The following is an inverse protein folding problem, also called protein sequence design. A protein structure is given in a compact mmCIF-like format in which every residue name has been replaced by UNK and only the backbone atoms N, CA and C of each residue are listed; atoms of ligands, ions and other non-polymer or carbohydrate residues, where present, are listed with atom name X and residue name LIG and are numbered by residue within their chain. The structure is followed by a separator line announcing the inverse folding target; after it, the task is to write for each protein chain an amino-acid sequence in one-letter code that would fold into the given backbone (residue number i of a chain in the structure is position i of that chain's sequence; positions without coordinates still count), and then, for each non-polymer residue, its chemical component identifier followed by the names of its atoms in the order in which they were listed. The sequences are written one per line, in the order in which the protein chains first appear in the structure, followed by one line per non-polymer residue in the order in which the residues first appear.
data_IF_579462167792
#
_entry.id   IF_579462167792
#
_cell.length_a   1.000
_cell.length_b   1.000
_cell.length_c   1.000
_cell.angle_alpha   90.00
_cell.angle_beta   90.00
_cell.angle_gamma   90.00
#
_symmetry.space_group_name_H-M   'P 1'
#
loop_
_entity.id
_entity.type
_entity.pdbx_description
1 polymer ?
#
# COMPACT_ATOMS: atom_id res chain seq x y z
N UNK A 1 6.90 -0.33 -11.06
CA UNK A 1 5.72 0.04 -10.84
C UNK A 1 6.00 1.10 -10.90
N UNK A 2 7.02 1.98 -10.36
CA UNK A 2 6.45 3.83 -10.29
C UNK A 2 7.04 4.23 -11.26
N UNK A 3 7.43 4.26 -12.60
CA UNK A 3 7.54 5.04 -13.68
C UNK A 3 6.38 4.48 -14.42
N UNK A 4 5.84 3.21 -14.39
CA UNK A 4 4.31 2.53 -15.20
C UNK A 4 3.50 3.64 -15.06
N UNK A 5 3.71 4.21 -13.30
CA UNK A 5 2.23 5.15 -12.77
C UNK A 5 2.47 6.37 -13.02
N UNK A 6 3.87 6.69 -12.84
CA UNK A 6 4.04 7.89 -13.50
C UNK A 6 4.23 8.25 -14.92
N UNK A 7 4.38 7.33 -16.01
CA UNK A 7 3.50 7.50 -17.06
C UNK A 7 2.44 7.49 -17.32
N UNK A 8 1.19 7.36 -16.53
CA UNK A 8 0.23 7.31 -16.71
C UNK A 8 -0.45 8.76 -16.01
N UNK A 9 0.46 9.70 -15.39
CA UNK A 9 -0.15 10.99 -15.15
C UNK A 9 0.08 11.32 -13.68
N UNK A 10 0.50 10.30 -12.92
CA UNK A 10 0.34 10.05 -11.20
C UNK A 10 1.74 10.50 -11.04
N UNK A 11 1.79 11.73 -9.32
CA UNK A 11 2.82 11.88 -8.46
C UNK A 11 3.06 10.50 -7.89
N UNK A 12 4.29 10.07 -7.73
CA UNK A 12 4.30 8.86 -7.25
C UNK A 12 5.49 9.11 -6.21
N UNK A 13 5.01 8.71 -4.84
CA UNK A 13 6.05 9.24 -3.78
C UNK A 13 6.45 7.25 -3.00
N UNK A 14 7.55 6.51 -3.16
CA UNK A 14 8.18 5.27 -2.53
C UNK A 14 8.62 5.97 -1.17
N UNK A 15 8.11 4.61 -0.64
CA UNK A 15 8.36 4.44 0.91
C UNK A 15 9.44 3.01 0.24
N UNK A 16 10.76 2.65 0.57
CA UNK A 16 11.57 1.89 0.90
C UNK A 16 11.50 1.40 2.64
N UNK A 17 10.93 0.47 3.02
CA UNK A 17 11.33 0.10 4.46
C UNK A 17 12.68 0.12 4.71
N UNK A 18 13.87 0.16 4.19
CA UNK A 18 15.26 0.37 4.23
C UNK A 18 15.57 0.95 4.18
N UNK A 19 15.32 2.16 3.47
CA UNK A 19 15.72 3.55 3.51
C UNK A 19 14.92 4.18 4.32
N UNK A 20 13.85 3.92 4.59
CA UNK A 20 13.63 4.89 5.81
C UNK A 20 13.54 4.01 7.14
N UNK A 21 14.58 3.08 7.34
CA UNK A 21 15.12 2.84 8.57
C UNK A 21 14.28 2.71 9.96
N UNK A 22 13.03 1.88 9.87
CA UNK A 22 12.28 2.62 10.73
C UNK A 22 12.51 1.39 12.13
N UNK A 23 12.50 1.58 13.03
CA UNK A 23 12.75 0.96 14.33
C UNK A 23 11.38 -0.31 13.86
N UNK A 24 11.39 -1.40 14.99
CA UNK A 24 10.48 -2.70 14.96
C UNK A 24 9.70 -1.55 15.54
N UNK A 25 8.42 -1.76 15.28
CA UNK A 25 7.13 -1.07 16.13
C UNK A 25 7.36 -1.01 17.75
N UNK A 26 7.49 -0.32 18.43
CA UNK A 26 6.87 0.11 19.74
C UNK A 26 5.41 0.80 20.02
N UNK A 27 6.41 2.09 19.06
CA UNK A 27 5.06 3.45 19.58
C UNK A 27 4.01 3.64 17.94
N UNK A 28 3.06 3.40 17.87
CA UNK A 28 2.86 3.57 16.23
C UNK A 28 2.40 5.56 16.33
N UNK A 29 2.75 6.16 15.46
CA UNK A 29 2.18 7.70 15.01
C UNK A 29 1.07 8.07 15.91
N UNK A 30 0.03 7.52 15.79
CA UNK A 30 -1.12 8.06 16.12
C UNK A 30 -1.30 8.08 17.93
N UNK A 31 -0.42 7.28 18.87
CA UNK A 31 -0.48 7.13 19.92
C UNK A 31 0.82 7.77 20.36
N UNK A 32 1.65 9.02 19.56
CA UNK A 32 2.32 10.15 20.19
C UNK A 32 1.33 11.46 20.66
N UNK A 33 1.50 12.26 21.46
CA UNK A 33 1.12 13.09 21.59
C UNK A 33 1.55 14.58 20.47
N UNK A 34 0.74 15.40 20.10
CA UNK A 34 1.47 16.28 18.80
C UNK A 34 2.94 16.41 18.64
N UNK A 35 3.12 17.01 19.96
CA UNK A 35 4.16 18.00 20.38
C UNK A 35 5.52 16.52 20.36
N UNK A 36 5.36 15.69 20.45
CA UNK A 36 6.32 14.38 20.76
C UNK A 36 6.84 13.56 19.71
N UNK A 37 5.44 13.69 18.52
CA UNK A 37 5.95 12.58 17.16
C UNK A 37 7.02 12.73 16.84
N UNK A 38 8.23 11.86 16.80
CA UNK A 38 9.19 11.94 15.89
C UNK A 38 9.23 12.73 14.41
N UNK A 39 10.07 13.22 13.98
CA UNK A 39 9.90 14.27 13.07
C UNK A 39 9.67 13.13 12.01
N UNK A 40 10.23 11.97 11.43
CA UNK A 40 10.34 11.42 10.26
C UNK A 40 9.16 10.13 10.55
N UNK A 41 8.42 10.50 11.36
CA UNK A 41 7.09 9.47 11.53
C UNK A 41 5.75 10.50 10.94
N UNK A 42 5.96 11.99 11.44
CA UNK A 42 5.29 13.16 10.84
C UNK A 42 5.21 13.05 9.45
N UNK A 43 5.93 13.27 8.57
CA UNK A 43 6.77 13.67 7.50
C UNK A 43 6.19 12.67 6.49
N UNK A 44 6.33 11.02 6.92
CA UNK A 44 5.74 9.54 6.66
C UNK A 44 4.04 9.83 6.51
N UNK A 45 4.10 10.17 7.73
CA UNK A 45 1.91 10.17 7.78
C UNK A 45 1.54 11.54 7.10
N UNK A 46 2.33 12.42 6.77
CA UNK A 46 1.64 13.60 5.64
C UNK A 46 2.02 12.96 4.51
N UNK A 47 2.73 12.69 3.93
CA UNK A 47 2.58 12.11 2.62
C UNK A 47 2.01 10.65 2.48
N UNK A 48 1.61 9.74 3.01
CA UNK A 48 0.92 9.12 3.43
C UNK A 48 -0.88 9.31 3.19
N UNK A 49 -0.90 10.03 4.14
CA UNK A 49 -2.60 11.03 4.24
C UNK A 49 -3.08 11.83 3.38
N UNK A 50 -1.79 12.42 2.79
CA UNK A 50 -2.12 12.87 1.43
C UNK A 50 -2.22 12.75 -0.05
N UNK A 51 -1.92 11.39 0.11
CA UNK A 51 -1.74 10.52 -1.36
C UNK A 51 -3.41 9.99 -1.13
N UNK A 52 -4.11 9.76 -2.76
CA UNK A 52 -5.24 9.33 -3.11
C UNK A 52 -5.53 8.01 -2.86
N UNK A 53 -4.43 7.21 -3.43
CA UNK A 53 -3.86 5.60 -3.39
C UNK A 53 -2.75 5.36 -2.84
N UNK A 54 -2.91 3.66 -2.69
CA UNK A 54 -1.50 3.21 -2.32
C UNK A 54 -1.58 1.83 -3.07
N UNK A 55 0.22 1.74 -3.59
CA UNK A 55 0.47 0.44 -3.85
C UNK A 55 1.57 0.01 -3.24
N UNK A 56 0.70 -1.49 -2.60
CA UNK A 56 1.91 -2.14 -1.37
C UNK A 56 2.71 -3.28 -2.45
N UNK A 57 3.77 -3.65 -2.35
CA UNK A 57 4.56 -4.03 -2.81
C UNK A 57 5.40 -5.00 -1.68
N UNK A 58 5.25 -6.34 -2.31
CA UNK A 58 5.97 -7.36 -0.97
C UNK A 58 6.95 -8.41 -1.50
N UNK A 59 7.72 -9.07 -1.49
CA UNK A 59 8.50 -10.35 -1.66
C UNK A 59 7.05 -11.30 -0.71
N UNK A 60 6.91 -12.38 -1.28
CA UNK A 60 6.76 -13.31 -0.43
C UNK A 60 7.83 -14.40 0.64
N UNK A 61 7.70 -14.27 1.66
CA UNK A 61 8.78 -15.03 2.65
C UNK A 61 7.80 -15.83 3.89
N UNK A 62 7.88 -17.07 3.81
CA UNK A 62 7.45 -18.28 4.44
C UNK A 62 5.85 -18.19 4.80
N UNK A 63 5.48 -17.83 3.06
CA UNK A 63 3.50 -17.56 2.75
C UNK A 63 3.55 -16.19 3.46
N UNK A 64 3.95 -15.28 3.45
CA UNK A 64 3.66 -14.01 4.45
C UNK A 64 4.20 -12.80 4.12
N UNK A 65 3.58 -11.80 3.79
CA UNK A 65 3.89 -10.41 3.33
C UNK A 65 5.66 -10.25 3.73
N UNK A 66 6.60 -8.99 3.33
CA UNK A 66 7.31 -9.00 3.92
C UNK A 66 7.09 -8.45 5.92
N UNK A 67 8.07 -8.57 6.42
CA UNK A 67 8.07 -8.06 8.03
C UNK A 67 8.30 -6.72 8.07
N UNK A 68 9.06 -6.13 6.71
CA UNK A 68 9.77 -4.77 6.82
C UNK A 68 7.98 -3.93 6.17
N UNK A 69 7.48 -4.36 5.40
CA UNK A 69 6.64 -3.81 5.11
C UNK A 69 4.76 -3.80 6.29
N UNK A 70 5.04 -5.17 6.83
CA UNK A 70 4.38 -4.94 8.08
C UNK A 70 4.27 -4.07 8.97
N UNK A 71 5.96 -4.04 9.36
CA UNK A 71 6.32 -2.90 10.08
C UNK A 71 6.11 -1.71 9.73
N UNK A 72 6.29 -1.23 8.45
CA UNK A 72 5.75 -0.05 8.09
C UNK A 72 4.61 0.81 8.37
N UNK A 73 3.41 -0.55 7.94
CA UNK A 73 1.91 0.19 7.86
C UNK A 73 1.72 -0.17 9.36
N UNK A 74 2.67 -0.71 10.41
CA UNK A 74 2.07 -0.85 11.49
C UNK A 74 2.53 -0.04 12.25
N UNK A 75 3.55 1.52 11.90
CA UNK A 75 3.78 2.52 12.04
C UNK A 75 2.57 3.78 11.91
N UNK A 76 1.65 3.70 11.55
CA UNK A 76 0.63 4.32 10.93
C UNK A 76 -1.24 3.86 11.45
N UNK A 77 -1.89 4.06 11.56
CA UNK A 77 -3.17 3.81 11.91
C UNK A 77 -4.35 3.73 10.71
N UNK A 78 -5.35 3.31 10.73
CA UNK A 78 -6.58 3.77 9.96
C UNK A 78 -6.78 4.86 9.77
N UNK A 79 -6.78 6.02 10.58
CA UNK A 79 -6.70 7.63 10.43
C UNK A 79 -5.99 7.97 9.39
N UNK A 80 -4.58 7.18 8.86
CA UNK A 80 -3.76 8.01 7.79
C UNK A 80 -4.59 6.94 6.11
N UNK A 81 -4.90 5.77 6.21
CA UNK A 81 -4.93 5.02 5.46
C UNK A 81 -6.26 5.10 4.68
N UNK A 82 -7.67 5.38 5.83
CA UNK A 82 -8.60 4.59 5.39
C UNK A 82 -9.47 5.53 3.88
N UNK A 83 -10.77 5.50 3.39
CA UNK A 83 -11.22 5.46 2.60
C UNK A 83 -10.56 6.05 1.73
N UNK A 84 -9.42 5.02 1.02
CA UNK A 84 -8.65 5.47 0.20
C UNK A 84 -8.28 4.16 -1.10
N UNK A 85 -8.66 3.51 -1.85
CA UNK A 85 -8.12 2.09 -2.41
C UNK A 85 -6.63 1.96 -2.14
N UNK A 86 -6.41 0.61 -2.44
CA UNK A 86 -4.94 0.06 -2.34
C UNK A 86 -4.95 -0.87 -3.94
N UNK A 87 -3.83 -1.08 -3.97
CA UNK A 87 -3.18 -2.07 -5.18
C UNK A 87 -2.26 -3.01 -4.45
N UNK A 88 -2.38 -4.33 -4.70
CA UNK A 88 -1.32 -5.09 -3.87
C UNK A 88 0.09 -5.81 -5.40
N UNK A 89 0.86 -5.80 -5.00
CA UNK A 89 1.78 -6.45 -5.56
C UNK A 89 2.67 -7.34 -5.14
N UNK A 90 2.97 -8.66 -5.59
CA UNK A 90 3.42 -9.45 -4.58
C UNK A 90 4.64 -9.89 -5.80
N UNK A 91 5.59 -10.86 -5.20
CA UNK A 91 6.30 -11.45 -5.96
C UNK A 91 7.34 -12.26 -5.35
N UNK A 92 8.52 -13.86 -6.40
CA UNK A 92 8.43 -14.46 -5.53
C UNK A 92 9.67 -14.81 -6.07
N UNK A 93 10.70 -15.95 -5.69
CA UNK A 93 11.96 -16.74 -6.37
C UNK A 93 10.94 -17.91 -7.55
N UNK A 94 9.38 -18.31 -6.67
CA UNK A 94 8.88 -19.54 -6.84
C UNK A 94 8.08 -18.99 -8.45
N UNK A 95 7.24 -20.26 -8.79
CA UNK A 95 6.24 -19.78 -9.87
C UNK A 95 4.59 -19.17 -9.31
N UNK A 96 4.68 -19.34 -7.67
CA UNK A 96 3.51 -18.00 -7.55
C UNK A 96 3.66 -17.11 -7.73
N UNK A 97 4.33 -16.29 -7.57
CA UNK A 97 4.30 -15.06 -7.53
C UNK A 97 4.01 -14.50 -6.05
N UNK A 98 4.34 -14.60 -5.25
CA UNK A 98 4.12 -14.19 -3.83
C UNK A 98 2.45 -14.36 -3.61
N UNK A 99 1.57 -14.78 -4.28
CA UNK A 99 -0.12 -14.99 -4.14
C UNK A 99 -0.16 -15.54 -2.58
N UNK A 100 0.53 -16.17 -1.99
CA UNK A 100 -0.06 -16.16 -0.16
C UNK A 100 0.28 -14.88 0.10
N UNK A 101 1.58 -14.63 -0.28
CA UNK A 101 1.69 -12.74 0.47
C UNK A 101 0.30 -11.75 0.38
N UNK A 102 0.49 -11.87 -1.01
CA UNK A 102 -0.58 -10.78 -1.16
C UNK A 102 -2.42 -11.16 -0.73
N UNK A 103 -2.43 -12.26 -0.69
CA UNK A 103 -4.28 -12.52 0.28
C UNK A 103 -3.77 -12.47 1.50
N UNK A 104 -2.47 -13.32 2.06
CA UNK A 104 -2.17 -12.68 3.77
C UNK A 104 -2.26 -10.76 3.81
N UNK A 105 -1.71 -9.65 2.82
CA UNK A 105 -1.87 -8.67 3.35
C UNK A 105 -3.16 -7.89 2.99
N UNK A 106 -4.26 -8.67 1.83
CA UNK A 106 -5.76 -7.85 2.23
C UNK A 106 -6.39 -7.95 3.66
N UNK A 107 -6.31 -8.54 4.27
CA UNK A 107 -7.12 -8.29 5.45
C UNK A 107 -6.16 -7.06 6.22
N UNK A 108 -4.98 -7.29 6.73
CA UNK A 108 -4.19 -5.95 6.93
C UNK A 108 -4.28 -4.53 6.45
N UNK A 109 -4.36 -4.32 5.00
CA UNK A 109 -5.27 -3.23 4.40
C UNK A 109 -6.80 -2.80 4.81
N UNK A 110 -7.72 -4.04 4.59
CA UNK A 110 -8.53 -3.71 5.13
C UNK A 110 -8.54 -3.32 6.40
N UNK A 111 -8.39 -3.98 7.23
CA UNK A 111 -8.52 -3.28 9.21
C UNK A 111 -8.01 -2.20 8.78
N UNK A 112 -6.73 -1.16 8.30
CA UNK A 112 -6.32 -0.35 7.99
C UNK A 112 -7.63 0.80 7.17
N UNK A 113 -8.64 0.10 6.42
CA UNK A 113 -9.65 1.02 6.16
C UNK A 113 -9.35 1.32 4.58
N UNK A 114 -8.06 0.98 3.95
CA UNK A 114 -7.52 0.94 2.86
C UNK A 114 -7.98 -0.15 1.77
N UNK A 115 -8.74 -0.33 1.43
CA UNK A 115 -9.33 -0.95 0.51
C UNK A 115 -8.89 -1.42 -1.08
N UNK A 116 -8.50 -2.64 -0.54
CA UNK A 116 -7.66 -3.26 -1.68
C UNK A 116 -8.77 -3.95 -2.72
N UNK A 117 -7.96 -3.32 -4.16
CA UNK A 117 -8.87 -3.84 -5.31
C UNK A 117 -8.71 -5.08 -5.77
N UNK A 118 -9.69 -5.58 -6.70
CA UNK A 118 -10.09 -7.01 -6.13
C UNK A 118 -8.72 -7.42 -7.31
N UNK A 119 -7.98 -6.90 -8.14
CA UNK A 119 -7.20 -7.74 -9.11
C UNK A 119 -5.88 -7.57 -8.27
N UNK A 120 -5.01 -8.36 -8.28
CA UNK A 120 -3.59 -8.51 -7.91
C UNK A 120 -2.62 -8.28 -8.88
N UNK A 121 -1.66 -7.80 -8.93
CA UNK A 121 -0.14 -8.29 -9.79
C UNK A 121 0.14 -9.42 -8.56
N UNK A 122 1.16 -10.39 -9.61
CA UNK A 122 2.00 -11.47 -9.03
C UNK A 122 2.97 -11.66 -10.02
N UNK A 123 4.48 -11.86 -9.51
CA UNK A 123 6.03 -11.62 -10.57
C UNK A 123 6.13 -13.07 -10.29
N UNK A 124 5.85 -13.91 -10.95
CA UNK A 124 6.74 -15.69 -10.59
C UNK A 124 8.07 -15.41 -11.26
N UNK A 125 9.07 -16.46 -10.73
CA UNK A 125 10.32 -16.21 -10.38
C UNK A 125 11.00 -14.46 -11.18
N UNK A 126 10.56 -13.73 -10.20
CA UNK A 126 10.83 -12.95 -10.34
C UNK A 126 12.41 -12.09 -10.84
N UNK A 127 13.22 -12.97 -10.39
CA UNK A 127 14.71 -12.68 -10.82
C UNK A 127 14.81 -13.13 -12.48
N UNK A 128 14.02 -13.60 -13.38
CA UNK A 128 13.70 -14.04 -14.17
C UNK A 128 13.37 -12.79 -15.39
N UNK A 129 11.99 -12.05 -14.59
CA UNK A 129 11.21 -11.32 -15.22
C UNK A 129 11.81 -9.66 -15.11
N UNK A 130 12.69 -9.55 -14.29
CA UNK A 130 12.84 -7.95 -13.65
C UNK A 130 14.84 -8.00 -13.39
N UNK A 131 15.25 -6.92 -14.05
CA UNK A 131 16.96 -6.47 -13.83
C UNK A 131 16.97 -5.95 -12.24
N UNK A 132 17.73 -5.96 -11.70
CA UNK A 132 18.11 -5.47 -10.20
C UNK A 132 17.31 -3.93 -10.09
N UNK A 133 17.47 -3.20 -11.50
CA UNK A 133 16.44 -1.53 -11.01
C UNK A 133 15.30 -2.07 -11.41
N UNK A 134 14.56 -3.16 -11.46
CA UNK A 134 13.19 -3.29 -11.67
C UNK A 134 12.64 -3.02 -12.89
N UNK A 135 13.32 -3.32 -14.03
CA UNK A 135 13.11 -2.92 -15.96
C UNK A 135 13.11 -4.57 -16.25
N UNK A 136 12.18 -4.70 -17.32
CA UNK A 136 11.34 -5.62 -17.07
C UNK A 136 12.95 -6.18 -18.55
N UNK A 137 13.13 -7.70 -18.26
CA UNK A 137 14.36 -8.30 -19.53
C UNK A 137 13.72 -8.19 -20.23
N UNK A 138 14.41 -8.54 -21.44
CA UNK A 138 14.91 -8.70 -22.73
C UNK A 138 13.91 -9.31 -23.54
N UNK A 139 13.80 -10.65 -22.61
CA UNK A 139 12.95 -11.79 -22.51
C UNK A 139 11.96 -11.44 -22.62
N UNK A 140 11.38 -10.77 -22.09
CA UNK A 140 9.99 -10.25 -21.39
C UNK A 140 9.06 -9.86 -22.79
N UNK A 141 7.92 -10.46 -22.97
CA UNK A 141 6.80 -9.34 -23.88
C UNK A 141 6.27 -8.21 -22.98
N UNK A 142 6.96 -6.86 -23.10
CA UNK A 142 6.35 -5.57 -22.78
C UNK A 142 4.73 -5.54 -22.55
N UNK A 143 4.49 -5.71 -23.74
CA UNK A 143 2.96 -5.55 -24.43
C UNK A 143 1.72 -6.45 -23.40
N UNK A 144 2.40 -7.65 -23.26
CA UNK A 144 1.91 -8.94 -22.19
C UNK A 144 1.76 -8.12 -20.95
N UNK A 145 2.96 -7.99 -20.20
CA UNK A 145 2.96 -7.15 -18.88
C UNK A 145 2.50 -6.28 -18.91
N UNK A 146 1.90 -5.03 -19.52
CA UNK A 146 1.74 -3.76 -19.65
C UNK A 146 0.12 -4.34 -19.42
N UNK A 147 -0.65 -5.06 -20.57
CA UNK A 147 -2.04 -5.62 -20.27
C UNK A 147 -2.38 -6.60 -19.24
N UNK A 148 -1.21 -7.15 -18.33
CA UNK A 148 -1.35 -7.47 -16.53
C UNK A 148 -1.70 -6.46 -16.22
N UNK A 149 -0.81 -5.17 -16.03
CA UNK A 149 -0.87 -4.39 -15.08
C UNK A 149 -2.05 -3.55 -15.24
N UNK A 150 -2.30 -3.43 -16.78
CA UNK A 150 -3.51 -2.31 -16.67
C UNK A 150 -4.85 -2.84 -16.04
N UNK A 151 -5.35 -4.17 -15.59
CA UNK A 151 -6.51 -4.20 -14.85
C UNK A 151 -6.02 -4.20 -13.55
N UNK A 152 -5.15 -4.34 -12.90
CA UNK A 152 -4.80 -3.50 -11.38
C UNK A 152 -4.94 -1.98 -11.46
N UNK A 153 -4.55 -1.38 -12.56
CA UNK A 153 -3.99 0.20 -12.12
C UNK A 153 -5.39 1.17 -12.61
N UNK A 154 -6.17 0.35 -13.75
CA UNK A 154 -7.50 0.95 -13.95
C UNK A 154 -8.43 0.67 -12.67
N UNK A 155 -8.45 -0.49 -12.16
CA UNK A 155 -9.27 -0.60 -10.73
C UNK A 155 -8.54 0.07 -9.91
N UNK A 156 -7.82 0.74 -9.67
CA UNK A 156 -6.77 1.88 -8.51
C UNK A 156 -7.34 3.25 -8.96
N UNK A 157 -7.08 3.49 -10.18
CA UNK A 157 -7.62 5.00 -10.65
C UNK A 157 -9.35 4.88 -10.57
N UNK A 158 -9.73 3.96 -11.06
CA UNK A 158 -11.17 4.05 -10.71
C UNK A 158 -12.09 4.49 -9.63
N UNK A 159 -11.43 3.55 -8.34
CA UNK A 159 -11.45 4.29 -6.99
C UNK A 159 -10.96 5.09 -6.71
N UNK A 160 -9.63 5.36 -7.11
CA UNK A 160 -8.73 6.81 -6.75
C UNK A 160 -10.04 7.97 -6.72
N UNK A 161 -10.20 7.97 -8.35
CA UNK A 161 -11.34 8.67 -8.60
C UNK A 161 -12.17 9.28 -7.85
N UNK A 162 -13.20 7.49 -7.53
CA UNK A 162 -14.35 7.91 -6.99
C UNK A 162 -13.64 8.35 -5.45
N UNK A 163 -13.46 8.11 -5.04
CA UNK A 163 -12.82 8.32 -3.09
C UNK A 163 -12.78 9.84 -3.10
N UNK A 164 -11.78 10.43 -4.05
CA UNK A 164 -11.38 11.68 -3.99
C UNK A 164 -12.64 12.47 -4.69
N UNK A 165 -13.52 12.06 -5.78
CA UNK A 165 -14.79 13.14 -6.07
C UNK A 165 -16.05 12.98 -4.85
N UNK A 166 -15.89 11.99 -4.05
CA UNK A 166 -16.68 11.86 -2.96
C UNK A 166 -16.30 12.96 -1.84
N UNK A 167 -15.19 12.39 -1.16
CA UNK A 167 -14.48 13.51 -0.62
C UNK A 167 -14.39 15.00 -0.13
N UNK A 168 -14.48 15.50 -1.85
CA UNK A 168 -15.12 16.87 -1.75
C UNK A 168 -16.80 17.19 -1.54
N UNK A 169 -17.58 16.44 -1.39
CA UNK A 169 -18.69 15.81 -0.85
C UNK A 169 -18.82 15.98 0.06
N UNK A 170 -18.28 14.82 0.74
CA UNK A 170 -18.85 14.16 2.26
C UNK A 170 -17.10 13.75 2.86
N UNK A 171 -16.88 14.67 4.21
CA UNK A 171 -15.25 14.23 5.01
C UNK A 171 -16.03 13.09 5.43
N UNK A 172 -15.33 11.82 5.39
CA UNK A 172 -15.70 10.29 5.62
C UNK A 172 -15.38 10.29 7.30
N UNK A 173 -14.21 11.21 7.54
CA UNK A 173 -14.05 11.24 9.80
C UNK A 173 -15.21 12.09 9.80
N UNK A 174 -15.55 12.54 9.35
CA UNK A 174 -17.45 13.34 9.86
C UNK A 174 -18.62 12.32 9.79
N UNK A 175 -18.04 11.47 8.77
CA UNK A 175 -19.51 10.11 8.72
C UNK A 175 -18.66 9.25 9.26
N UNK A 176 -17.92 8.62 9.62
CA UNK A 176 -17.48 7.61 10.10
C UNK A 176 -16.06 8.13 11.09
N UNK A 177 -16.57 8.71 12.54
CA UNK A 177 -15.31 8.95 12.97
C UNK A 177 -14.39 7.76 14.04
N UNK A 178 -15.23 6.90 14.15
CA UNK A 178 -14.81 5.79 14.26
C UNK A 178 -12.97 5.39 14.08
N UNK A 179 -12.94 5.63 12.86
CA UNK A 179 -11.40 5.89 12.06
C UNK A 179 -10.36 6.46 13.41
N UNK A 180 -10.85 7.64 13.40
CA UNK A 180 -9.65 8.44 14.37
C UNK A 180 -9.78 8.14 15.90
N UNK A 181 -11.01 7.21 16.23
CA UNK A 181 -10.98 6.95 17.88
C UNK A 181 -10.09 5.85 17.94
N UNK A 182 -9.46 5.66 19.13
CA UNK A 182 -8.89 4.42 19.56
C UNK A 182 -9.87 3.46 19.21
N UNK A 183 -8.98 2.20 19.16
CA UNK A 183 -9.43 0.65 19.19
C UNK A 183 -10.39 0.06 19.81
N UNK A 184 -9.82 0.61 21.21
CA UNK A 184 -11.11 0.56 22.38
C UNK A 184 -12.41 0.60 21.84
N UNK A 185 -12.85 2.44 20.87
CA UNK A 185 -14.07 2.48 21.01
C UNK A 185 -14.88 1.82 19.52
N UNK A 186 -14.16 1.29 19.25
CA UNK A 186 -14.45 0.33 18.10
C UNK A 186 -15.11 -0.91 18.86
N UNK A 187 -14.69 -1.29 19.47
CA UNK A 187 -15.06 -3.21 20.19
C UNK A 187 -16.62 -2.76 20.37
N UNK A 188 -17.13 -4.15 20.10
CA UNK A 188 -18.34 -4.42 19.93
C UNK A 188 -19.14 -4.26 21.38
N UNK A 189 -20.17 -3.97 21.93
CA UNK A 189 -20.87 -3.81 23.04
C UNK A 189 -20.72 -5.09 24.34
#
# INVERSE_FOLDING_TARGET
MKQRLEGRGHVVTVFDPIDLGLPLLEKPHFAYSSSQVPQKLQEINQALSTSDAYVTITPEYNHAPSPALVNLLNHFGSSTFSFKPSAIVSYSAGQWGGTRAAIALRPILSELGCLPVSAMIHIPKAQDVVDEDGTLRKSEDESEWDSYFERTFSQLEWWGEAAKRHHDVVDPFKASPAFRSSPSQRNAP
#
